data_IF_019626909937
#
_entry.id   IF_019626909937
#
_cell.length_a   1.000
_cell.length_b   1.000
_cell.length_c   1.000
_cell.angle_alpha   90.00
_cell.angle_beta   90.00
_cell.angle_gamma   90.00
#
_symmetry.space_group_name_H-M   'P 1'
#
loop_
_entity.id
_entity.type
_entity.pdbx_description
1 polymer ?
#
# COMPACT_ATOMS: atom_id res chain seq x y z
N UNK A 1 21.45 -21.81 -8.82
CA UNK A 1 20.27 -21.16 -8.60
C UNK A 1 19.79 -19.93 -8.66
N UNK A 2 18.42 -19.24 -9.00
CA UNK A 2 18.26 -18.45 -9.73
C UNK A 2 17.33 -17.67 -8.11
N UNK A 3 17.48 -16.33 -8.02
CA UNK A 3 16.94 -15.83 -6.99
C UNK A 3 15.28 -15.25 -7.60
N UNK A 4 14.31 -15.82 -7.44
CA UNK A 4 13.00 -14.99 -7.15
C UNK A 4 12.14 -14.32 -6.98
N UNK A 5 12.02 -13.08 -7.09
CA UNK A 5 11.40 -11.67 -6.51
C UNK A 5 9.59 -11.23 -7.07
N UNK A 6 9.08 -11.61 -6.03
CA UNK A 6 7.80 -11.07 -6.64
C UNK A 6 7.68 -9.89 -5.56
N UNK A 7 7.38 -8.84 -6.68
CA UNK A 7 7.30 -7.54 -6.35
C UNK A 7 6.03 -7.14 -6.62
N UNK A 8 5.12 -6.76 -5.96
CA UNK A 8 3.77 -5.89 -6.07
C UNK A 8 3.24 -4.55 -4.97
N UNK A 9 2.67 -3.41 -5.72
CA UNK A 9 2.67 -2.25 -5.28
C UNK A 9 1.39 -1.48 -5.14
N UNK A 10 0.98 -1.28 -4.13
CA UNK A 10 -0.20 -0.23 -4.58
C UNK A 10 -1.71 -1.14 -4.21
N UNK A 11 -1.63 -1.70 -3.57
CA UNK A 11 -2.96 -3.08 -3.92
C UNK A 11 -3.90 -2.19 -3.30
N UNK A 12 -4.31 -1.18 -2.23
CA UNK A 12 -5.36 -0.65 -1.81
C UNK A 12 -6.30 -1.56 -1.13
N UNK A 13 -6.11 -2.31 -0.14
CA UNK A 13 -6.73 -2.88 0.09
C UNK A 13 -7.92 -2.27 1.11
N UNK A 14 -9.43 -2.53 0.60
CA UNK A 14 -10.59 -2.17 1.10
C UNK A 14 -11.17 -2.76 2.45
N UNK A 15 -11.80 -2.88 3.20
CA UNK A 15 -12.71 -3.12 3.99
C UNK A 15 -14.19 -2.82 3.45
N UNK A 16 -14.96 -3.63 2.83
CA UNK A 16 -15.65 -3.66 2.22
C UNK A 16 -17.20 -4.26 3.22
N UNK A 17 -17.04 -3.39 4.07
CA UNK A 17 -18.40 -3.27 4.94
C UNK A 17 -19.91 -3.06 3.98
N UNK A 18 -20.83 -4.33 4.19
CA UNK A 18 -21.99 -4.49 3.38
C UNK A 18 -22.29 -3.89 1.55
N UNK A 19 -22.43 -5.07 1.00
CA UNK A 19 -23.45 -5.02 0.15
C UNK A 19 -22.38 -3.98 -1.09
N UNK A 20 -21.23 -3.70 -1.51
CA UNK A 20 -21.06 -3.53 -2.51
C UNK A 20 -20.79 -3.94 -3.71
N UNK A 21 -21.72 -4.07 -4.68
CA UNK A 21 -21.77 -5.25 -5.66
C UNK A 21 -21.07 -5.11 -6.80
N UNK A 22 -19.55 -4.16 -6.27
CA UNK A 22 -18.81 -4.91 -7.84
C UNK A 22 -17.30 -4.83 -6.74
N UNK A 23 -17.11 -6.44 -6.30
CA UNK A 23 -16.00 -6.35 -5.33
C UNK A 23 -14.45 -6.68 -6.59
N UNK A 24 -14.43 -5.57 -7.15
CA UNK A 24 -13.25 -5.04 -8.09
C UNK A 24 -11.45 -6.06 -8.24
N UNK A 25 -11.59 -5.40 -6.89
CA UNK A 25 -10.53 -5.35 -5.93
C UNK A 25 -10.27 -7.25 -5.56
N UNK A 26 -11.11 -7.84 -5.18
CA UNK A 26 -11.52 -9.50 -5.33
C UNK A 26 -10.66 -10.14 -6.90
N UNK A 27 -11.62 -9.74 -7.79
CA UNK A 27 -11.50 -9.85 -8.85
C UNK A 27 -10.10 -9.62 -9.58
N UNK A 28 -9.35 -8.65 -9.37
CA UNK A 28 -8.32 -8.49 -9.63
C UNK A 28 -7.40 -9.34 -8.77
N UNK A 29 -7.75 -9.52 -7.53
CA UNK A 29 -6.55 -10.40 -6.36
C UNK A 29 -6.40 -11.84 -6.80
N UNK A 30 -8.27 -12.30 -7.32
CA UNK A 30 -7.66 -13.61 -7.58
C UNK A 30 -7.29 -13.82 -8.97
N UNK A 31 -7.23 -13.09 -9.91
CA UNK A 31 -6.46 -12.94 -11.54
C UNK A 31 -4.99 -13.21 -11.04
N UNK A 32 -4.21 -12.70 -9.84
CA UNK A 32 -2.14 -12.23 -9.41
C UNK A 32 -2.82 -13.89 -8.99
N UNK A 33 -3.55 -14.61 -8.15
CA UNK A 33 -3.76 -15.58 -7.76
C UNK A 33 -3.23 -16.52 -8.79
N UNK A 34 -3.99 -16.23 -9.75
CA UNK A 34 -4.22 -17.56 -11.13
C UNK A 34 -2.42 -17.36 -11.66
N UNK A 35 -2.36 -16.14 -12.11
CA UNK A 35 -1.00 -15.78 -12.94
C UNK A 35 0.30 -16.20 -11.89
N UNK A 36 0.37 -15.87 -10.53
CA UNK A 36 0.81 -16.47 -9.91
C UNK A 36 1.25 -17.83 -9.59
N UNK A 37 0.10 -18.85 -9.76
CA UNK A 37 -0.02 -20.09 -9.73
C UNK A 37 0.65 -20.71 -10.77
N UNK A 38 0.22 -19.72 -12.11
CA UNK A 38 0.69 -20.05 -13.13
C UNK A 38 2.49 -20.08 -13.53
N UNK A 39 2.96 -18.94 -12.49
CA UNK A 39 4.47 -18.64 -13.01
C UNK A 39 5.07 -19.50 -12.08
N UNK A 40 4.21 -20.00 -11.04
CA UNK A 40 5.23 -20.61 -9.91
C UNK A 40 5.10 -22.26 -10.56
N UNK A 41 4.37 -22.64 -10.82
CA UNK A 41 4.13 -23.83 -11.77
C UNK A 41 5.35 -24.07 -13.13
N UNK A 42 5.66 -22.90 -13.47
CA UNK A 42 6.48 -23.02 -14.99
C UNK A 42 7.94 -22.56 -14.69
N UNK A 43 8.03 -21.62 -13.81
CA UNK A 43 9.35 -21.04 -13.41
C UNK A 43 9.93 -21.61 -11.91
N UNK A 44 9.07 -22.40 -10.81
CA UNK A 44 9.51 -22.54 -9.57
C UNK A 44 9.17 -21.49 -8.73
N UNK A 45 9.42 -21.78 -7.18
CA UNK A 45 9.05 -20.92 -5.62
C UNK A 45 9.50 -19.80 -6.03
N UNK A 46 8.93 -18.69 -4.99
CA UNK A 46 9.37 -17.40 -4.90
C UNK A 46 9.92 -17.39 -3.58
N UNK A 47 11.02 -16.96 -3.82
CA UNK A 47 11.85 -16.77 -2.81
C UNK A 47 11.68 -15.50 -1.76
N UNK A 48 11.42 -14.27 -2.03
CA UNK A 48 10.88 -13.26 -1.45
C UNK A 48 10.30 -12.56 -2.14
N UNK A 49 8.78 -12.29 -1.19
CA UNK A 49 8.14 -11.30 -1.62
C UNK A 49 8.27 -9.80 -1.36
N UNK A 50 7.92 -8.75 -1.63
CA UNK A 50 7.72 -7.24 -1.50
C UNK A 50 6.41 -6.78 -1.70
N UNK A 51 5.82 -6.25 -0.92
CA UNK A 51 5.00 -5.89 -1.20
C UNK A 51 4.97 -3.39 -1.00
N UNK A 52 5.45 -2.94 -1.65
CA UNK A 52 5.44 -2.24 -1.67
C UNK A 52 4.30 -0.76 -1.61
N UNK A 53 4.30 0.12 -0.40
CA UNK A 53 3.38 1.24 -0.76
C UNK A 53 1.74 0.83 -0.52
N UNK A 54 0.87 1.71 0.14
CA UNK A 54 -0.19 1.80 0.06
C UNK A 54 -0.96 0.45 0.01
N UNK A 55 -0.69 -0.39 1.36
CA UNK A 55 -1.22 -1.65 1.37
C UNK A 55 -2.59 -1.64 2.25
N UNK A 56 -3.14 -0.32 2.55
CA UNK A 56 -4.33 -0.07 3.17
C UNK A 56 -5.20 1.16 2.18
N UNK A 57 -6.22 1.30 2.34
CA UNK A 57 -6.65 2.35 1.57
C UNK A 57 -6.74 3.22 2.20
N UNK A 58 -6.63 3.50 3.34
CA UNK A 58 -6.95 4.60 4.50
C UNK A 58 -6.73 4.22 6.04
N UNK A 59 -5.80 2.87 6.21
CA UNK A 59 -4.81 2.34 7.11
C UNK A 59 -5.99 1.87 8.47
N UNK A 60 -7.04 1.44 8.36
CA UNK A 60 -7.83 1.08 8.94
C UNK A 60 -7.55 -0.32 9.45
N UNK A 61 -7.27 -0.29 10.80
CA UNK A 61 -7.45 -1.73 10.86
C UNK A 61 -7.74 -3.36 10.35
N UNK A 62 -8.87 -2.94 10.28
CA UNK A 62 -10.09 -3.66 9.46
C UNK A 62 -9.38 -3.84 7.66
N UNK A 63 -8.51 -3.00 7.39
CA UNK A 63 -8.34 -3.35 5.67
C UNK A 63 -6.88 -4.07 5.90
N UNK A 64 -6.31 -4.17 7.18
CA UNK A 64 -4.98 -4.49 7.30
C UNK A 64 -5.36 -6.33 7.24
N UNK A 65 -6.41 -6.65 8.15
CA UNK A 65 -6.84 -8.32 8.15
C UNK A 65 -7.35 -8.94 6.91
N UNK A 66 -7.49 -7.94 6.23
CA UNK A 66 -7.87 -8.82 4.84
C UNK A 66 -6.52 -8.47 3.94
N UNK A 67 -5.46 -7.91 3.87
CA UNK A 67 -4.72 -7.53 3.63
C UNK A 67 -3.99 -9.15 4.20
N UNK A 68 -3.51 -9.17 4.88
CA UNK A 68 -3.36 -10.21 6.00
C UNK A 68 -3.52 -11.87 5.49
N UNK A 69 -5.18 -11.63 5.42
CA UNK A 69 -5.66 -12.63 4.66
C UNK A 69 -5.22 -13.34 3.40
N UNK A 70 -5.24 -12.18 2.54
CA UNK A 70 -4.56 -12.18 1.27
C UNK A 70 -3.24 -12.70 1.14
N UNK A 71 -2.32 -11.54 1.91
CA UNK A 71 -0.40 -11.94 1.82
C UNK A 71 -0.63 -13.80 2.24
N UNK A 72 -1.00 -14.93 2.78
CA UNK A 72 -1.02 -15.65 3.53
C UNK A 72 -0.83 -16.96 2.06
N UNK A 73 -2.25 -16.11 1.56
CA UNK A 73 -2.70 -16.73 0.31
C UNK A 73 -1.58 -16.73 -0.42
N UNK A 74 -1.22 -15.63 -1.12
CA UNK A 74 0.37 -15.67 -1.88
C UNK A 74 0.97 -16.26 -1.55
N UNK A 75 1.50 -16.84 -0.05
CA UNK A 75 2.49 -17.19 0.15
C UNK A 75 2.82 -18.73 -0.14
N UNK A 76 1.17 -19.16 0.14
CA UNK A 76 0.84 -20.47 0.21
C UNK A 76 1.16 -20.88 -1.28
N UNK A 77 0.56 -20.02 -2.31
CA UNK A 77 0.44 -20.11 -3.70
C UNK A 77 1.78 -20.12 -4.46
N UNK A 78 2.87 -19.15 -4.02
CA UNK A 78 4.09 -19.20 -3.81
C UNK A 78 5.42 -20.04 -3.79
N UNK A 79 4.63 -20.65 -2.80
CA UNK A 79 5.54 -21.44 -1.96
C UNK A 79 6.96 -20.56 -0.85
N UNK A 80 6.53 -19.50 -1.08
CA UNK A 80 7.51 -18.25 -0.06
C UNK A 80 7.14 -18.71 1.52
N UNK A 81 7.94 -17.93 2.42
CA UNK A 81 7.40 -18.37 4.11
C UNK A 81 6.87 -16.94 3.87
N UNK A 82 5.92 -16.75 5.47
CA UNK A 82 5.80 -15.61 5.73
C UNK A 82 6.99 -14.59 5.99
N UNK A 83 8.08 -15.56 6.48
CA UNK A 83 8.94 -14.36 7.40
C UNK A 83 9.98 -14.11 5.94
N UNK A 84 9.82 -14.23 5.00
CA UNK A 84 10.62 -13.50 3.80
C UNK A 84 9.59 -12.63 2.80
N UNK A 85 8.22 -12.19 3.44
CA UNK A 85 7.62 -11.21 2.73
C UNK A 85 8.08 -9.85 3.72
N UNK A 86 8.40 -9.06 3.00
CA UNK A 86 8.64 -7.65 3.44
C UNK A 86 7.68 -6.78 3.03
N UNK A 87 7.75 -5.81 4.09
CA UNK A 87 6.26 -4.55 3.52
C UNK A 87 6.91 -3.29 3.94
N UNK A 88 6.47 -2.20 3.08
CA UNK A 88 6.85 -1.17 2.94
C UNK A 88 5.37 -0.01 2.81
N UNK A 89 5.28 0.87 4.16
CA UNK A 89 3.86 1.68 4.06
C UNK A 89 3.71 2.63 3.27
N UNK A 90 2.94 2.90 2.37
CA UNK A 90 2.99 4.31 2.05
C UNK A 90 2.18 5.28 2.84
N UNK A 91 1.41 5.99 1.74
CA UNK A 91 1.03 7.22 2.28
C UNK A 91 -0.34 7.55 3.07
N UNK A 92 -1.18 6.04 2.36
CA UNK A 92 -2.40 5.75 2.59
C UNK A 92 -2.68 4.65 3.88
N UNK A 93 -0.90 4.26 4.18
CA UNK A 93 -0.91 3.59 5.79
C UNK A 93 -1.41 3.68 6.98
N UNK A 94 -1.84 5.53 6.58
CA UNK A 94 -1.72 5.90 8.00
C UNK A 94 -3.20 5.94 8.57
N UNK A 95 -3.45 5.84 9.65
CA UNK A 95 -4.89 5.88 10.09
C UNK A 95 -4.63 7.54 10.40
N UNK A 96 -5.34 8.00 9.82
CA UNK A 96 -5.63 10.09 10.12
C UNK A 96 -6.46 10.35 11.03
N UNK A 97 -7.10 9.18 11.33
CA UNK A 97 -8.57 9.27 12.55
C UNK A 97 -7.86 9.91 13.61
N UNK A 98 -6.46 8.67 14.16
CA UNK A 98 -5.55 8.65 15.50
C UNK A 98 -4.74 9.76 15.41
N UNK A 99 -4.23 10.83 14.56
CA UNK A 99 -3.47 12.02 14.34
C UNK A 99 -4.54 12.86 15.25
N UNK A 100 -4.07 13.74 15.70
CA UNK A 100 -4.50 15.31 16.54
C UNK A 100 -4.95 16.33 15.66
N UNK A 101 -6.03 16.83 16.13
CA UNK A 101 -6.67 17.71 15.36
C UNK A 101 -6.01 19.00 15.40
N UNK A 102 -4.87 19.37 15.70
CA UNK A 102 -4.02 20.59 15.85
C UNK A 102 -3.07 19.98 14.76
N UNK A 103 -2.54 18.94 14.80
CA UNK A 103 -1.82 18.63 13.58
C UNK A 103 -2.56 18.12 12.12
N UNK A 104 -3.63 18.14 12.11
CA UNK A 104 -4.14 18.17 11.21
C UNK A 104 -4.31 19.54 10.68
N UNK A 105 -4.80 20.69 11.97
CA UNK A 105 -4.99 21.51 11.19
C UNK A 105 -3.81 22.49 10.71
N UNK A 106 -2.48 22.38 11.06
CA UNK A 106 -0.80 22.75 10.94
C UNK A 106 -0.62 22.10 9.84
N UNK A 107 -0.96 20.70 8.55
CA UNK A 107 -1.62 20.48 7.41
C UNK A 107 -1.98 20.86 6.81
N UNK A 108 -2.91 21.24 7.22
CA UNK A 108 -3.89 22.23 6.21
C UNK A 108 -3.25 23.49 5.90
N UNK A 109 -3.10 24.26 6.96
CA UNK A 109 -2.01 25.44 6.78
C UNK A 109 -1.17 25.52 6.15
N UNK A 110 -0.08 23.94 5.91
CA UNK A 110 1.11 23.89 5.68
C UNK A 110 1.21 23.53 3.53
N UNK A 111 -0.16 23.01 3.36
CA UNK A 111 -0.58 22.63 2.23
C UNK A 111 -1.48 24.11 1.45
N UNK A 112 -2.12 24.99 2.38
CA UNK A 112 -2.62 26.26 1.83
C UNK A 112 -1.39 27.52 1.65
N UNK A 113 -0.26 27.24 1.95
CA UNK A 113 0.77 27.92 1.97
C UNK A 113 2.05 28.15 1.29
N UNK A 114 1.56 26.52 0.75
CA UNK A 114 2.64 26.31 -0.80
C UNK A 114 2.25 26.90 -2.23
N UNK A 115 0.98 27.71 -1.97
CA UNK A 115 0.42 28.70 -3.16
C UNK A 115 1.04 30.02 -3.27
N UNK A 116 1.70 30.62 -2.01
CA UNK A 116 2.16 31.89 -1.72
C UNK A 116 3.73 31.64 -1.33
N UNK A 117 4.16 31.00 -2.21
CA UNK A 117 5.62 31.23 -2.12
C UNK A 117 6.58 32.16 -3.34
N UNK A 118 5.55 32.91 -3.96
CA UNK A 118 5.92 33.65 -4.90
C UNK A 118 5.97 35.49 -4.18
N UNK A 119 6.15 36.07 -3.15
CA UNK A 119 6.06 36.97 -2.43
C UNK A 119 7.18 37.35 -1.65
N UNK A 120 8.01 36.14 -1.29
CA UNK A 120 9.12 36.60 -0.46
C UNK A 120 10.71 36.38 -1.01
N UNK A 121 10.68 36.43 -2.45
CA UNK A 121 11.80 36.71 -3.23
C UNK A 121 12.26 38.25 -3.31
N UNK A 122 11.10 39.27 -3.36
CA UNK A 122 11.20 40.44 -3.68
C UNK A 122 11.77 41.93 -2.27
N UNK A 123 12.49 41.37 -1.20
CA UNK A 123 12.22 42.03 0.33
C UNK A 123 14.05 42.34 0.21
N UNK A 124 14.74 41.65 -0.30
CA UNK A 124 16.12 41.33 0.65
C UNK A 124 17.58 41.68 -0.16
N UNK A 125 17.27 43.12 -1.15
CA UNK A 125 18.55 43.85 -1.47
C UNK A 125 19.50 44.82 -0.37
N UNK A 126 20.36 43.79 -0.01
CA UNK A 126 21.05 44.27 1.40
C UNK A 126 22.21 45.02 0.39
N UNK A 127 22.61 46.63 0.63
CA UNK A 127 23.25 47.53 0.03
C UNK A 127 24.29 47.36 1.35
#
# INVERSE_FOLDING_TARGET
MSLRILHISDIHFRDYKDHQVLNLDNDIQNEINIDLEAHVKKHGKIDIILLGGDIAFSGQESEYKVADTWIKNICKISGCQEEDVFCVPGNHDIDRTQIDPMLKDIHKISKGYKADVKLITKSVTIS
#
